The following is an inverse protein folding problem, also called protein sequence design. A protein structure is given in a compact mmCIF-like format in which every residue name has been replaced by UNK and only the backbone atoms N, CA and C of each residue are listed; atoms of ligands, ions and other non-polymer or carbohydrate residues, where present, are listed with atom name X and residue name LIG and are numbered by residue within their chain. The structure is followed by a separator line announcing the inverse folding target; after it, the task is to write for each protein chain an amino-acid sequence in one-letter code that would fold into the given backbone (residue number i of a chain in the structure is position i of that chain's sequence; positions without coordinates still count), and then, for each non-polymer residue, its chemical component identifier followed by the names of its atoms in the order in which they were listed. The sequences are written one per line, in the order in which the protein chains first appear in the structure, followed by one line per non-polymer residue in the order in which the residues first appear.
data_IF_690695267172
#
_entry.id   IF_690695267172
#
_cell.length_a   1.000
_cell.length_b   1.000
_cell.length_c   1.000
_cell.angle_alpha   90.00
_cell.angle_beta   90.00
_cell.angle_gamma   90.00
#
_symmetry.space_group_name_H-M   'P 1'
#
loop_
_entity.id
_entity.type
_entity.pdbx_description
1 polymer ?
#
# COMPACT_ATOMS: atom_id res chain seq x y z
N UNK A 1 3.21 -40.68 -32.38
CA UNK A 1 2.28 -40.29 -32.95
C UNK A 1 0.88 -39.92 -32.33
N UNK A 2 1.66 -39.21 -31.34
CA UNK A 2 0.41 -38.76 -30.34
C UNK A 2 0.02 -37.53 -29.99
N UNK A 3 0.55 -36.31 -30.26
CA UNK A 3 0.00 -35.07 -30.15
C UNK A 3 -1.10 -34.77 -30.04
N UNK A 4 -2.08 -35.53 -30.80
CA UNK A 4 -4.08 -34.80 -31.27
C UNK A 4 -4.36 -35.67 -30.44
N UNK A 5 -3.98 -36.25 -29.48
CA UNK A 5 -5.28 -37.23 -28.77
C UNK A 5 -5.32 -36.40 -27.69
N UNK A 6 -4.31 -35.75 -27.05
CA UNK A 6 -4.15 -34.64 -25.88
C UNK A 6 -4.91 -33.64 -25.76
N UNK A 7 -4.96 -32.96 -27.52
CA UNK A 7 -5.81 -31.49 -27.69
C UNK A 7 -7.08 -32.03 -27.27
N UNK A 8 -8.22 -33.07 -27.98
CA UNK A 8 -9.30 -33.52 -27.71
C UNK A 8 -10.16 -33.43 -26.17
N UNK A 9 -8.67 -33.48 -25.36
CA UNK A 9 -9.19 -33.71 -23.82
C UNK A 9 -9.98 -32.23 -23.33
N UNK A 10 -9.07 -31.58 -23.72
CA UNK A 10 -9.31 -29.88 -23.38
C UNK A 10 -10.50 -29.24 -24.01
N UNK A 11 -10.76 -29.75 -25.04
CA UNK A 11 -12.01 -29.30 -25.98
C UNK A 11 -13.52 -30.02 -25.19
N UNK A 12 -13.48 -30.94 -24.13
CA UNK A 12 -13.89 -31.44 -23.47
C UNK A 12 -15.40 -30.28 -22.74
N UNK A 13 -16.51 -30.24 -22.90
CA UNK A 13 -17.18 -29.40 -22.76
C UNK A 13 -17.49 -29.04 -20.93
N UNK A 14 -17.21 -30.33 -20.56
CA UNK A 14 -17.11 -30.21 -18.94
C UNK A 14 -15.91 -29.17 -18.43
N UNK A 15 -14.93 -29.27 -19.38
CA UNK A 15 -13.68 -28.31 -18.65
C UNK A 15 -14.10 -27.10 -19.19
N UNK A 16 -14.53 -26.83 -20.72
CA UNK A 16 -14.39 -25.44 -21.14
C UNK A 16 -15.48 -25.11 -19.91
N UNK A 17 -16.46 -25.54 -19.24
CA UNK A 17 -17.55 -24.80 -18.54
C UNK A 17 -16.89 -24.45 -17.39
N UNK A 18 -15.86 -25.34 -16.83
CA UNK A 18 -15.20 -24.90 -15.78
C UNK A 18 -14.43 -23.93 -15.94
N UNK A 19 -14.02 -24.07 -16.66
CA UNK A 19 -12.89 -22.43 -17.27
C UNK A 19 -14.19 -21.49 -17.74
N UNK A 20 -14.49 -21.30 -17.85
CA UNK A 20 -15.58 -20.13 -18.35
C UNK A 20 -16.46 -20.01 -17.08
N UNK A 21 -16.73 -20.46 -15.85
CA UNK A 21 -16.82 -20.25 -14.61
C UNK A 21 -15.85 -19.56 -14.09
N UNK A 22 -14.46 -20.57 -14.05
CA UNK A 22 -13.29 -19.98 -13.38
C UNK A 22 -13.04 -18.24 -13.80
N UNK A 23 -13.31 -18.26 -15.12
CA UNK A 23 -13.34 -16.66 -16.10
C UNK A 23 -14.28 -16.29 -15.95
N UNK A 24 -15.63 -16.33 -15.25
CA UNK A 24 -16.51 -15.38 -15.00
C UNK A 24 -16.26 -14.99 -13.17
N UNK A 25 -15.71 -15.92 -12.53
CA UNK A 25 -15.99 -15.63 -11.70
C UNK A 25 -14.07 -14.69 -10.91
N UNK A 26 -13.44 -14.47 -12.11
CA UNK A 26 -12.33 -13.95 -11.90
C UNK A 26 -12.66 -12.38 -12.89
N UNK A 27 -13.48 -12.87 -13.79
CA UNK A 27 -14.18 -11.34 -14.02
C UNK A 27 -14.81 -10.43 -12.92
N UNK A 28 -15.44 -11.15 -12.36
CA UNK A 28 -16.82 -10.88 -11.18
C UNK A 28 -15.57 -10.42 -9.89
N UNK A 29 -14.52 -10.83 -9.65
CA UNK A 29 -13.39 -10.74 -8.71
C UNK A 29 -12.02 -9.94 -9.22
N UNK A 30 -12.05 -9.15 -10.68
CA UNK A 30 -11.13 -8.48 -11.07
C UNK A 30 -10.15 -7.28 -10.55
N UNK A 31 -11.46 -6.85 -9.68
CA UNK A 31 -11.23 -5.82 -9.09
C UNK A 31 -10.59 -6.19 -7.70
N UNK A 32 -10.17 -7.34 -7.19
CA UNK A 32 -9.81 -7.30 -5.94
C UNK A 32 -8.07 -8.26 -6.21
N UNK A 33 -8.10 -8.83 -7.88
CA UNK A 33 -6.96 -9.61 -8.31
C UNK A 33 -6.28 -7.84 -8.61
N UNK A 34 -6.24 -7.37 -8.90
CA UNK A 34 -5.49 -5.79 -9.27
C UNK A 34 -4.94 -5.55 -7.75
N UNK A 35 -5.98 -5.22 -6.43
CA UNK A 35 -4.94 -5.62 -5.81
C UNK A 35 -4.27 -6.30 -4.99
N UNK A 36 -4.25 -8.05 -4.96
CA UNK A 36 -3.65 -8.82 -5.13
C UNK A 36 -2.09 -8.76 -5.83
N UNK A 37 -2.00 -8.25 -7.02
CA UNK A 37 -0.94 -8.12 -7.75
C UNK A 37 -0.30 -6.84 -6.89
N UNK A 38 -0.99 -5.68 -6.62
CA UNK A 38 -0.22 -4.92 -5.80
C UNK A 38 -0.01 -5.38 -3.97
N UNK A 39 -0.04 -6.17 -4.02
CA UNK A 39 0.20 -6.31 -2.80
C UNK A 39 1.29 -7.32 -2.77
N UNK A 40 1.24 -8.60 -3.73
CA UNK A 40 2.65 -9.16 -4.24
C UNK A 40 3.42 -8.58 -4.32
N UNK A 41 3.94 -7.06 -5.33
CA UNK A 41 4.56 -6.64 -5.74
C UNK A 41 5.13 -5.58 -4.49
N UNK A 42 4.42 -4.70 -3.76
CA UNK A 42 5.09 -3.61 -3.01
C UNK A 42 4.79 -4.29 -1.36
N UNK A 43 4.58 -5.78 -0.77
CA UNK A 43 5.18 -6.65 0.19
C UNK A 43 6.60 -6.57 0.29
N UNK A 44 7.13 -6.69 -0.37
CA UNK A 44 8.69 -7.34 -0.99
C UNK A 44 9.62 -5.33 -1.06
N UNK A 45 8.59 -4.34 -1.56
CA UNK A 45 9.32 -3.21 -1.69
C UNK A 45 9.57 -2.75 -0.23
N UNK A 46 8.22 -2.98 0.45
CA UNK A 46 7.53 -2.10 1.95
C UNK A 46 9.07 -3.04 2.59
N UNK A 47 9.22 -4.03 2.52
CA UNK A 47 10.20 -4.90 3.71
C UNK A 47 11.26 -4.19 3.72
N UNK A 48 11.98 -4.25 2.23
CA UNK A 48 13.27 -4.07 1.81
C UNK A 48 13.45 -2.41 1.86
N UNK A 49 12.29 -1.44 2.04
CA UNK A 49 12.27 0.25 2.49
C UNK A 49 12.68 0.21 3.83
N UNK A 50 11.86 -0.87 4.79
CA UNK A 50 12.32 -0.42 6.31
C UNK A 50 13.27 -0.80 6.83
N UNK A 51 13.99 -2.15 5.64
CA UNK A 51 15.53 -2.47 6.07
C UNK A 51 16.78 -1.57 5.86
N UNK A 52 16.48 -0.69 4.64
CA UNK A 52 17.34 0.26 4.15
C UNK A 52 17.08 1.42 5.12
N UNK A 53 16.29 1.68 5.81
CA UNK A 53 15.66 2.51 6.66
C UNK A 53 16.72 2.29 8.07
N UNK A 54 16.87 0.82 8.36
CA UNK A 54 17.91 0.85 9.35
C UNK A 54 19.26 0.79 9.09
N UNK A 55 19.79 1.15 7.74
CA UNK A 55 21.18 1.59 7.60
C UNK A 55 21.45 2.71 7.52
N UNK A 56 20.93 3.44 6.84
CA UNK A 56 20.62 4.98 6.95
C UNK A 56 20.36 5.42 8.24
N UNK A 57 20.76 6.10 9.29
CA UNK A 57 20.58 6.61 10.53
C UNK A 57 19.76 8.08 9.59
N UNK A 58 18.64 8.63 10.39
CA UNK A 58 17.96 10.32 9.74
C UNK A 58 17.22 9.77 8.71
N UNK A 59 17.35 9.11 7.83
CA UNK A 59 16.46 8.91 6.28
C UNK A 59 15.59 7.46 6.82
N UNK A 60 13.97 7.92 6.67
CA UNK A 60 13.25 7.19 6.04
C UNK A 60 12.53 6.60 4.62
N UNK A 61 12.94 6.28 4.48
CA UNK A 61 12.49 5.65 2.82
C UNK A 61 11.20 4.60 3.33
N UNK A 62 9.96 4.94 3.84
CA UNK A 62 9.17 4.23 4.10
C UNK A 62 8.43 3.94 3.30
N UNK A 63 7.69 3.18 2.48
CA UNK A 63 6.68 2.66 1.57
C UNK A 63 5.49 2.64 2.04
N UNK A 64 5.28 1.77 3.08
CA UNK A 64 3.81 1.57 3.22
C UNK A 64 3.20 2.51 3.60
N UNK A 65 3.61 3.62 4.02
CA UNK A 65 2.46 4.66 4.31
C UNK A 65 1.96 5.07 2.87
N UNK A 66 2.58 5.41 1.83
CA UNK A 66 2.19 5.89 0.75
C UNK A 66 1.53 4.76 0.12
N UNK A 67 1.62 3.05 0.12
CA UNK A 67 0.99 2.56 -0.29
C UNK A 67 -0.82 2.26 0.28
N UNK A 68 -0.72 2.40 1.18
CA UNK A 68 -1.61 2.24 2.23
C UNK A 68 -2.53 2.97 1.77
N UNK A 69 -2.33 4.46 1.39
CA UNK A 69 -3.24 5.50 1.10
C UNK A 69 -3.57 5.02 -0.16
N UNK A 70 -2.83 4.47 -1.09
CA UNK A 70 -3.15 4.18 -2.65
C UNK A 70 -4.34 2.97 -1.94
N UNK A 71 -4.24 2.46 -1.32
CA UNK A 71 -5.05 0.65 -1.04
C UNK A 71 -6.54 1.46 -0.19
N UNK A 72 -6.61 2.29 0.11
CA UNK A 72 -7.38 2.91 1.11
C UNK A 72 -8.36 3.75 -0.07
N UNK A 73 -7.63 4.47 -1.33
CA UNK A 73 -8.37 4.97 -2.00
C UNK A 73 -8.96 3.93 -2.80
N UNK A 74 -8.29 2.94 -3.69
CA UNK A 74 -8.75 2.13 -4.53
C UNK A 74 -9.96 1.53 -3.61
N UNK A 75 -9.60 0.92 -2.78
CA UNK A 75 -10.82 -0.41 -2.10
C UNK A 75 -11.55 0.16 -0.56
N UNK A 76 -10.96 1.11 -0.28
CA UNK A 76 -12.10 2.16 0.77
C UNK A 76 -10.73 2.36 2.18
N UNK A 77 -11.50 2.92 3.57
CA UNK A 77 -11.09 2.99 4.28
C UNK A 77 -10.31 1.93 5.15
N UNK A 78 -11.46 1.37 5.14
CA UNK A 78 -11.44 -0.23 6.59
C UNK A 78 -10.44 -0.94 5.57
N UNK A 79 -10.23 -1.17 4.12
CA UNK A 79 -9.21 -2.16 3.44
C UNK A 79 -7.56 -1.83 3.78
N UNK A 80 -7.49 -0.05 3.48
CA UNK A 80 -6.68 0.03 3.34
C UNK A 80 -5.94 0.71 5.03
N UNK A 81 -6.71 0.85 6.05
CA UNK A 81 -6.11 0.89 7.38
C UNK A 81 -5.94 -0.72 7.37
N UNK A 82 -6.63 -1.64 7.62
CA UNK A 82 -5.96 -2.96 8.15
C UNK A 82 -4.60 -3.76 6.75
N UNK A 83 -4.59 -2.94 5.42
CA UNK A 83 -3.56 -3.42 4.87
C UNK A 83 -2.19 -2.54 5.06
N UNK A 84 -2.29 -1.28 5.70
CA UNK A 84 -0.80 -0.46 6.51
C UNK A 84 -0.44 -0.48 7.93
N UNK A 85 -1.86 -1.43 8.49
CA UNK A 85 -1.26 -2.09 9.67
C UNK A 85 -0.74 -3.15 9.68
N UNK A 86 -0.92 -4.28 9.00
CA UNK A 86 -0.95 -5.54 9.05
C UNK A 86 0.63 -5.84 8.33
N UNK A 87 0.70 -4.91 6.79
CA UNK A 87 1.84 -5.49 6.20
C UNK A 87 3.07 -4.67 6.91
N UNK A 88 2.39 -3.56 7.66
CA UNK A 88 2.98 -2.22 8.21
C UNK A 88 3.92 -3.42 9.34
N UNK A 89 2.92 -4.26 10.46
CA UNK A 89 3.87 -4.51 11.25
C UNK A 89 4.51 -5.59 11.08
N UNK A 90 4.28 -6.44 10.10
CA UNK A 90 4.85 -7.77 9.88
C UNK A 90 6.16 -7.30 9.10
N UNK A 91 6.13 -6.26 8.28
CA UNK A 91 7.53 -5.89 7.91
C UNK A 91 8.68 -4.69 9.10
N UNK A 92 7.89 -4.32 9.76
CA UNK A 92 8.70 -4.24 11.26
C UNK A 92 9.40 -4.87 12.53
N UNK A 93 8.18 -6.09 12.57
CA UNK A 93 8.80 -7.25 13.18
C UNK A 93 9.70 -8.27 12.41
N UNK A 94 9.75 -8.75 11.51
CA UNK A 94 10.76 -9.45 10.08
C UNK A 94 12.03 -8.66 10.25
N UNK A 95 11.79 -7.07 10.53
CA UNK A 95 12.78 -6.45 10.87
C UNK A 95 13.74 -6.09 12.03
N UNK A 96 13.07 -7.17 12.87
CA UNK A 96 13.41 -6.57 14.27
C UNK A 96 13.31 -4.79 14.95
N UNK A 97 12.57 -4.45 14.62
CA UNK A 97 12.04 -2.96 14.61
C UNK A 97 10.91 -3.43 15.89
N UNK A 98 11.45 -3.60 17.30
CA UNK A 98 10.56 -3.56 18.06
C UNK A 98 11.02 -2.37 19.25
N UNK A 99 10.65 -1.26 18.82
CA UNK A 99 10.48 0.33 19.84
C UNK A 99 9.36 0.68 19.17
N UNK A 100 8.46 1.08 21.02
CA UNK A 100 7.46 1.89 20.36
C UNK A 100 7.09 2.81 19.33
N UNK A 101 8.12 4.16 18.67
CA UNK A 101 8.51 4.41 18.14
C UNK A 101 8.29 3.92 16.89
N UNK A 102 8.62 2.71 16.08
CA UNK A 102 8.77 2.06 15.31
C UNK A 102 7.37 1.42 14.89
N UNK A 103 6.29 0.46 16.14
CA UNK A 103 5.41 0.31 16.28
C UNK A 103 3.97 1.15 15.73
N UNK A 104 4.33 2.63 16.07
CA UNK A 104 3.77 3.29 15.92
C UNK A 104 3.09 4.10 14.32
N UNK A 105 4.35 3.58 13.74
CA UNK A 105 4.66 4.08 12.00
C UNK A 105 3.47 3.48 11.24
N UNK A 106 3.06 1.31 11.56
CA UNK A 106 2.13 0.76 10.95
C UNK A 106 0.74 1.69 11.28
N UNK A 107 0.28 2.19 12.70
CA UNK A 107 -0.89 2.71 13.31
C UNK A 107 -0.89 3.95 11.97
N UNK A 108 -0.19 4.72 12.58
CA UNK A 108 0.23 5.96 11.54
C UNK A 108 -0.50 5.89 10.20
N UNK A 109 0.12 5.10 9.61
CA UNK A 109 -0.20 4.52 7.84
C UNK A 109 -1.41 4.06 7.66
N UNK A 110 -1.80 3.21 8.48
CA UNK A 110 -3.53 2.97 8.72
C UNK A 110 -4.60 4.41 8.48
N UNK A 111 -4.04 4.91 9.82
CA UNK A 111 -4.72 6.27 9.65
C UNK A 111 -4.54 6.98 8.41
N UNK A 112 -3.44 7.17 7.82
CA UNK A 112 -3.34 8.03 6.48
C UNK A 112 -4.09 6.80 5.38
N UNK A 113 -4.20 6.06 5.24
CA UNK A 113 -5.23 5.08 4.32
C UNK A 113 -6.28 5.76 4.51
N UNK A 114 -7.26 5.59 5.78
CA UNK A 114 -8.58 6.37 6.07
C UNK A 114 -8.41 7.72 5.69
N UNK A 115 -7.99 8.14 5.90
CA UNK A 115 -8.00 9.77 5.59
C UNK A 115 -8.38 9.85 3.91
N UNK A 116 -7.31 9.07 3.24
CA UNK A 116 -7.74 9.06 1.88
C UNK A 116 -8.89 8.58 1.69
N UNK A 117 -8.67 7.78 1.91
CA UNK A 117 -10.60 6.46 1.64
C UNK A 117 -11.62 7.56 1.91
N UNK A 118 -11.58 8.46 3.20
CA UNK A 118 -12.99 9.50 3.24
C UNK A 118 -12.60 10.58 2.30
N UNK A 119 -11.42 11.12 2.18
CA UNK A 119 -11.62 11.73 1.09
C UNK A 119 -11.83 11.67 -0.31
N UNK A 120 -12.02 10.36 -0.57
CA UNK A 120 -12.17 9.35 -1.61
C UNK A 120 -14.00 9.99 -2.24
N UNK A 121 -14.24 9.40 -0.88
CA UNK A 121 -16.27 9.29 -0.77
C UNK A 121 -16.76 10.94 -1.02
N UNK A 122 -16.07 12.24 -0.61
CA UNK A 122 -16.12 13.19 -0.54
C UNK A 122 -15.63 13.93 -2.15
N UNK A 123 -15.31 13.48 -3.06
CA UNK A 123 -14.86 13.44 -4.63
C UNK A 123 -13.53 14.20 -4.64
N UNK A 124 -12.76 13.83 -3.18
CA UNK A 124 -11.49 14.90 -3.97
C UNK A 124 -10.40 13.86 -4.16
N UNK A 125 -9.48 14.52 -5.14
CA UNK A 125 -8.50 13.78 -5.96
C UNK A 125 -7.64 12.92 -5.47
N UNK A 126 -7.30 11.71 -5.62
CA UNK A 126 -5.95 11.35 -5.38
C UNK A 126 -4.79 11.96 -4.87
N UNK A 127 -4.39 12.96 -5.68
CA UNK A 127 -3.07 13.24 -5.56
C UNK A 127 -3.46 14.92 -4.47
N UNK A 128 -4.49 15.30 -4.50
CA UNK A 128 -4.82 16.17 -3.09
C UNK A 128 -4.78 15.73 -1.82
N UNK A 129 -6.00 14.78 -2.08
CA UNK A 129 -6.11 13.51 -0.67
C UNK A 129 -5.10 13.08 -0.18
N UNK A 130 -3.90 12.85 -1.10
CA UNK A 130 -2.59 12.18 -0.75
C UNK A 130 -1.71 13.43 0.27
N UNK A 131 -1.44 14.42 -0.88
CA UNK A 131 -0.57 15.63 -0.19
C UNK A 131 -1.56 15.86 1.31
N UNK A 132 -2.80 16.19 1.33
CA UNK A 132 -3.50 16.43 3.12
C UNK A 132 -2.58 15.96 3.74
N UNK A 133 -3.43 14.37 3.23
CA UNK A 133 -2.76 13.52 4.13
C UNK A 133 -1.24 13.19 4.85
N UNK A 134 -0.54 13.40 3.91
CA UNK A 134 0.72 13.43 4.65
C UNK A 134 1.33 14.47 5.41
N UNK A 135 1.13 15.54 4.44
CA UNK A 135 1.20 17.08 5.74
C UNK A 135 0.43 16.65 6.93
N UNK A 136 -0.60 16.54 7.13
CA UNK A 136 -1.45 15.97 8.58
C UNK A 136 -0.37 14.54 8.74
N UNK A 137 -0.21 13.59 8.65
CA UNK A 137 1.05 12.82 9.67
C UNK A 137 2.25 13.19 9.92
N UNK A 138 2.50 14.25 9.08
CA UNK A 138 3.94 14.75 9.43
C UNK A 138 3.81 15.19 10.68
N UNK A 139 3.09 16.23 10.69
CA UNK A 139 2.32 17.28 11.49
C UNK A 139 2.21 16.38 12.94
N UNK A 140 1.27 15.53 13.03
CA UNK A 140 1.23 14.65 13.83
C UNK A 140 2.01 13.37 14.67
N UNK A 141 3.25 12.90 13.47
CA UNK A 141 4.09 12.18 13.83
C UNK A 141 5.10 13.34 14.58
N UNK A 142 5.72 14.08 14.29
CA UNK A 142 6.47 15.03 15.02
C UNK A 142 5.99 15.45 16.12
N UNK A 143 5.03 15.47 16.71
CA UNK A 143 4.03 15.47 18.10
C UNK A 143 4.96 14.70 18.93
N UNK A 144 3.79 13.34 18.32
CA UNK A 144 4.06 11.79 18.53
C UNK A 144 5.36 11.19 19.26
N UNK A 145 6.50 11.77 18.54
CA UNK A 145 7.53 11.19 18.68
C UNK A 145 8.28 11.83 19.57
N UNK A 146 7.50 13.20 20.42
CA UNK A 146 7.88 13.19 21.32
C UNK A 146 7.90 13.09 22.72
N UNK A 147 6.26 12.75 22.47
CA UNK A 147 5.84 12.19 23.86
C UNK A 147 6.50 10.74 23.91
N UNK A 148 7.03 10.23 22.71
CA UNK A 148 8.12 8.68 23.00
C UNK A 148 9.47 8.97 23.49
N UNK A 149 9.76 10.32 23.34
CA UNK A 149 11.05 10.65 24.06
C UNK A 149 12.21 10.78 22.83
N UNK A 150 11.63 11.08 21.92
CA UNK A 150 12.85 10.55 20.46
C UNK A 150 13.49 12.34 19.79
N UNK A 151 14.79 12.16 20.01
CA UNK A 151 15.42 13.71 19.61
C UNK A 151 14.86 14.38 18.80
N UNK A 152 14.94 16.01 19.18
CA UNK A 152 14.29 17.03 18.53
C UNK A 152 14.67 16.87 16.98
N UNK A 153 16.22 16.79 17.17
CA UNK A 153 16.64 16.97 15.15
C UNK A 153 16.12 15.58 14.55
N UNK A 154 16.70 14.84 15.32
CA UNK A 154 16.32 13.23 14.77
C UNK A 154 14.70 13.25 14.25
N UNK A 155 13.74 13.58 15.18
CA UNK A 155 12.27 13.95 15.20
C UNK A 155 12.09 14.63 13.77
N UNK A 156 12.97 15.90 13.48
CA UNK A 156 12.46 16.82 12.41
C UNK A 156 12.98 16.25 10.80
N UNK A 157 14.41 15.63 11.36
CA UNK A 157 14.82 14.78 10.07
C UNK A 157 14.35 13.92 9.19
N UNK A 158 13.56 12.98 10.50
CA UNK A 158 13.11 11.73 9.94
C UNK A 158 11.51 12.03 9.33
N UNK A 159 11.04 13.42 9.58
CA UNK A 159 9.72 13.63 9.06
C UNK A 159 10.04 14.22 8.43
N UNK A 160 11.00 14.91 7.73
CA UNK A 160 10.92 16.35 6.52
C UNK A 160 11.71 15.18 5.15
N UNK A 161 12.40 14.26 5.67
CA UNK A 161 12.81 13.15 4.65
C UNK A 161 11.72 12.25 4.36
N UNK A 162 10.72 11.63 5.06
CA UNK A 162 9.46 11.15 5.15
C UNK A 162 8.35 12.15 4.08
N UNK A 163 8.59 12.75 4.64
CA UNK A 163 7.18 14.10 3.76
C UNK A 163 8.20 14.32 2.16
N UNK A 164 9.06 14.36 2.12
CA UNK A 164 9.83 14.71 0.59
C UNK A 164 9.85 13.54 -0.14
N UNK A 165 9.80 12.20 0.19
CA UNK A 165 10.04 10.98 -0.10
C UNK A 165 8.59 10.76 -0.88
N UNK A 166 7.74 10.96 0.38
CA UNK A 166 6.14 10.47 -0.28
C UNK A 166 5.99 11.41 -1.30
N UNK A 167 5.77 13.14 -1.13
CA UNK A 167 6.04 14.12 -2.06
C UNK A 167 6.14 14.12 -3.38
N UNK A 168 8.01 13.87 -3.24
CA UNK A 168 8.38 13.85 -4.46
C UNK A 168 9.05 12.43 -5.43
N UNK A 169 8.55 11.52 -4.56
CA UNK A 169 9.20 10.03 -5.67
C UNK A 169 7.58 9.18 -5.28
N UNK A 170 6.55 8.79 -4.45
CA UNK A 170 5.48 8.88 -4.11
C UNK A 170 4.72 9.09 -4.99
N UNK A 171 4.24 9.98 -4.49
CA UNK A 171 3.09 10.92 -5.10
C UNK A 171 2.99 10.35 -6.73
N UNK A 172 3.65 10.66 -7.06
CA UNK A 172 3.87 10.67 -8.73
C UNK A 172 3.95 8.87 -9.37
N UNK A 173 4.52 8.37 -8.86
CA UNK A 173 4.60 6.90 -9.02
C UNK A 173 3.19 6.42 -8.85
N UNK A 174 2.74 6.66 -7.54
CA UNK A 174 1.31 6.12 -7.17
C UNK A 174 0.28 6.61 -7.95
N UNK A 175 0.32 7.80 -8.37
CA UNK A 175 -0.46 8.48 -9.54
C UNK A 175 -0.58 7.63 -10.64
N UNK A 176 0.86 7.44 -11.27
CA UNK A 176 0.61 6.84 -12.24
C UNK A 176 0.08 5.22 -11.99
N UNK A 177 0.02 4.47 -11.16
CA UNK A 177 -0.49 3.33 -10.69
C UNK A 177 -1.61 3.70 -10.73
N UNK A 178 -1.93 4.22 -9.96
CA UNK A 178 -3.90 4.75 -10.00
C UNK A 178 -4.71 4.65 -11.03
N UNK A 179 -3.85 5.50 -12.28
CA UNK A 179 -3.93 5.84 -13.67
C UNK A 179 -4.23 4.35 -14.40
N UNK A 180 -3.42 3.62 -14.21
CA UNK A 180 -3.16 2.43 -14.71
C UNK A 180 -4.27 1.19 -14.27
N UNK A 181 -4.59 1.12 -12.62
CA UNK A 181 -5.78 0.51 -12.17
C UNK A 181 -6.95 0.93 -12.01
N UNK A 182 -7.11 2.19 -12.05
CA UNK A 182 -8.22 2.84 -12.07
C UNK A 182 -9.75 2.29 -12.77
N UNK A 183 -9.23 2.26 -14.08
CA UNK A 183 -9.71 1.49 -15.17
C UNK A 183 -10.28 -0.06 -14.78
N UNK A 184 -10.06 -0.46 -14.39
CA UNK A 184 -9.93 -1.72 -13.94
C UNK A 184 -11.14 -2.08 -12.30
N UNK A 185 -10.78 -0.78 -11.55
CA UNK A 185 -11.26 -1.33 -10.21
C UNK A 185 -12.70 0.10 -10.06
N UNK A 186 -12.94 0.72 -10.75
CA UNK A 186 -13.93 1.57 -10.70
C UNK A 186 -14.77 1.41 -12.11
N UNK A 187 -14.51 0.33 -12.63
CA UNK A 187 -15.17 -0.15 -14.23
C UNK A 187 -16.81 -0.94 -13.33
#
# INVERSE_FOLDING_TARGET
MDSKKNIKKFFNIKYVLIALIFLIVSFAWFEYLAGIILMIVFVPVTYLSVRYSKMVPHISLETNTGMACLIGYLYGPTIGFFYGLIVGLTCYLMNSFIKATYLSVPVLAGLCAVLVGVFKTIGVSFSTAFVITIILRTVIAYFWYGILGADPIERLTHQASQLLTNILLYLPLLTAILNAVAPVVFS
#
